data_IF_059728327757
#
_entry.id   IF_059728327757
#
_cell.length_a   1.000
_cell.length_b   1.000
_cell.length_c   1.000
_cell.angle_alpha   90.00
_cell.angle_beta   90.00
_cell.angle_gamma   90.00
#
_symmetry.space_group_name_H-M   'P 1'
#
loop_
_entity.id
_entity.type
_entity.pdbx_description
1 polymer ?
#
# COMPACT_ATOMS: atom_id res chain seq x y z
N UNK A 1 -4.36 -10.31 3.75
CA UNK A 1 -5.25 -9.16 5.18
C UNK A 1 -6.25 -8.45 4.78
N UNK A 2 -7.67 -8.61 5.89
CA UNK A 2 -8.57 -7.98 5.75
C UNK A 2 -8.10 -6.53 6.74
N UNK A 3 -9.48 -5.92 6.26
CA UNK A 3 -9.19 -4.39 7.14
C UNK A 3 -10.80 -4.29 7.47
N UNK A 4 -11.35 -3.26 8.65
CA UNK A 4 -12.24 -3.17 8.84
C UNK A 4 -13.34 -1.96 8.13
N UNK A 5 -12.40 -2.09 6.42
CA UNK A 5 -13.18 -1.31 5.55
C UNK A 5 -12.99 -1.82 4.27
N UNK A 6 -13.91 -1.91 3.74
CA UNK A 6 -14.09 -1.82 2.17
C UNK A 6 -12.87 -1.60 1.24
N UNK A 7 -12.24 -2.99 0.85
CA UNK A 7 -10.78 -2.95 -0.12
C UNK A 7 -11.06 -2.53 -1.51
N UNK A 8 -12.11 -3.50 -1.69
CA UNK A 8 -12.84 -2.88 -2.60
C UNK A 8 -13.05 -1.56 -3.60
N UNK A 9 -13.51 -0.67 -2.48
CA UNK A 9 -13.78 0.54 -2.46
C UNK A 9 -13.45 1.48 -2.68
N UNK A 10 -11.62 0.98 -1.60
CA UNK A 10 -10.36 1.74 -1.72
C UNK A 10 -9.77 1.39 -2.49
N UNK A 11 -9.48 0.00 -3.35
CA UNK A 11 -8.39 -0.31 -4.33
C UNK A 11 -9.30 -0.66 -5.20
N UNK A 12 -10.02 -0.23 -6.53
CA UNK A 12 -10.83 -0.79 -7.12
C UNK A 12 -10.47 -1.54 -8.64
N UNK A 13 -9.15 -1.46 -8.73
CA UNK A 13 -8.41 -2.18 -9.55
C UNK A 13 -7.63 -3.39 -8.79
N UNK A 14 -7.67 -4.90 -9.31
CA UNK A 14 -6.50 -5.60 -8.99
C UNK A 14 -5.25 -5.72 -8.55
N UNK A 15 -5.13 -4.59 -9.28
CA UNK A 15 -3.38 -4.05 -9.41
C UNK A 15 -3.59 -2.38 -8.63
N UNK A 16 -3.23 -1.94 -7.85
CA UNK A 16 -3.20 -0.41 -7.37
C UNK A 16 -1.88 0.28 -7.01
N UNK A 17 -1.26 1.08 -8.31
CA UNK A 17 0.01 1.59 -8.21
C UNK A 17 -0.38 3.48 -7.78
N UNK A 18 0.61 3.75 -6.58
CA UNK A 18 0.48 4.18 -5.08
C UNK A 18 1.99 5.20 -5.55
N UNK A 19 2.02 6.28 -5.15
CA UNK A 19 3.36 7.25 -5.65
C UNK A 19 3.39 7.83 -4.37
N UNK A 20 3.86 8.73 -4.05
CA UNK A 20 4.18 10.02 -2.98
C UNK A 20 2.39 10.54 -2.65
N UNK A 21 1.76 10.77 -3.29
CA UNK A 21 0.44 11.61 -3.68
C UNK A 21 -0.70 10.38 -2.83
N UNK A 22 -0.28 9.06 -2.14
CA UNK A 22 -1.13 8.47 -1.80
C UNK A 22 -2.30 8.26 -2.19
N UNK A 23 -2.58 8.30 -3.76
CA UNK A 23 -3.85 8.05 -4.39
C UNK A 23 -4.05 6.80 -5.43
N UNK A 24 -4.94 5.85 -4.52
CA UNK A 24 -5.41 5.08 -5.34
C UNK A 24 -6.09 4.85 -6.62
N UNK A 25 -7.16 6.13 -6.85
CA UNK A 25 -7.86 6.33 -8.07
C UNK A 25 -8.24 7.59 -7.98
N UNK A 26 -8.99 8.11 -9.08
CA UNK A 26 -9.95 9.47 -9.13
C UNK A 26 -10.78 9.31 -8.19
N UNK A 27 -11.53 8.62 -7.24
CA UNK A 27 -12.52 8.83 -6.33
C UNK A 27 -11.80 9.04 -4.92
N UNK A 28 -10.49 8.64 -4.84
CA UNK A 28 -9.81 8.78 -3.23
C UNK A 28 -9.07 9.96 -2.99
N UNK A 29 -8.90 10.85 -4.48
CA UNK A 29 -8.29 12.15 -4.31
C UNK A 29 -9.54 13.28 -3.97
N UNK A 30 -8.84 13.66 -2.92
CA UNK A 30 -9.78 14.74 -2.60
C UNK A 30 -10.56 14.25 -1.11
N UNK A 31 -10.40 13.30 -0.40
CA UNK A 31 -11.40 12.15 0.45
C UNK A 31 -10.48 11.93 1.61
N UNK A 32 -10.41 12.62 2.46
CA UNK A 32 -9.29 12.80 4.07
C UNK A 32 -9.42 11.13 4.39
N UNK A 33 -10.62 10.69 4.79
CA UNK A 33 -11.05 9.55 5.38
C UNK A 33 -10.20 8.40 4.57
N UNK A 34 -10.44 8.67 3.23
CA UNK A 34 -9.95 7.55 2.25
C UNK A 34 -8.45 7.51 2.29
N UNK A 35 -7.76 8.48 2.26
CA UNK A 35 -6.65 8.76 2.72
C UNK A 35 -5.88 7.94 3.69
N UNK A 36 -6.92 8.53 5.00
CA UNK A 36 -6.56 7.39 6.58
C UNK A 36 -6.10 6.41 6.08
N UNK A 37 -7.25 5.81 5.68
CA UNK A 37 -7.83 4.54 5.33
C UNK A 37 -6.02 3.66 4.00
N UNK A 38 -5.89 4.17 3.43
CA UNK A 38 -4.40 3.89 2.47
C UNK A 38 -3.08 3.49 3.17
N UNK A 39 -3.29 5.13 3.84
CA UNK A 39 -2.46 5.25 4.96
C UNK A 39 -2.33 4.06 5.72
N UNK A 40 -3.17 3.61 6.81
CA UNK A 40 -3.41 2.18 7.09
C UNK A 40 -3.03 0.82 7.05
N UNK A 41 -3.49 0.99 5.39
CA UNK A 41 -3.24 -0.68 4.37
C UNK A 41 -1.49 -0.59 3.98
N UNK A 42 -0.77 0.54 3.46
CA UNK A 42 0.69 0.65 3.74
C UNK A 42 1.40 0.44 4.87
N UNK A 43 1.19 0.61 5.72
CA UNK A 43 1.24 0.45 7.41
C UNK A 43 1.48 -0.83 7.77
N UNK A 44 0.26 -1.64 7.70
CA UNK A 44 -0.20 -3.02 7.89
C UNK A 44 0.75 -3.75 7.54
N UNK A 45 0.98 -3.28 5.73
CA UNK A 45 1.45 -4.25 4.83
C UNK A 45 3.06 -4.44 5.07
N UNK A 46 3.76 -2.95 5.24
CA UNK A 46 5.21 -2.41 5.46
C UNK A 46 5.15 -3.92 7.33
N UNK A 47 4.37 -3.20 8.43
CA UNK A 47 4.72 -4.37 9.53
C UNK A 47 4.47 -5.73 9.24
N UNK A 48 3.45 -6.42 8.07
CA UNK A 48 3.18 -7.84 7.94
C UNK A 48 4.91 -8.09 7.17
N UNK A 49 5.37 -7.05 5.76
CA UNK A 49 6.72 -7.22 5.44
C UNK A 49 7.72 -7.43 6.07
N UNK A 50 8.17 -6.58 6.91
CA UNK A 50 9.01 -6.63 8.15
C UNK A 50 9.34 -7.81 9.13
N UNK A 51 7.77 -8.07 9.63
CA UNK A 51 7.50 -9.54 9.92
C UNK A 51 8.37 -10.45 9.38
N UNK A 52 7.68 -10.58 8.23
CA UNK A 52 8.18 -12.18 7.05
C UNK A 52 9.95 -12.10 6.87
N UNK A 53 10.30 -10.80 6.99
CA UNK A 53 11.52 -10.82 6.60
C UNK A 53 12.97 -10.92 7.99
N UNK A 54 12.07 -10.71 9.38
CA UNK A 54 12.55 -10.54 10.66
C UNK A 54 13.40 -9.51 10.72
N UNK A 55 12.79 -8.55 10.15
CA UNK A 55 13.63 -7.07 9.93
C UNK A 55 13.33 -6.60 11.51
N UNK A 56 14.03 -5.57 12.11
CA UNK A 56 13.84 -5.05 13.33
C UNK A 56 12.66 -3.84 13.15
N UNK A 57 12.34 -3.02 12.22
CA UNK A 57 11.58 -2.27 11.67
C UNK A 57 11.23 -2.33 10.52
N UNK A 58 10.26 -1.80 10.24
CA UNK A 58 9.44 -1.33 8.64
C UNK A 58 10.08 -1.15 8.35
N UNK A 59 10.85 -1.16 6.83
CA UNK A 59 11.13 -0.28 5.64
C UNK A 59 10.51 -0.05 4.58
N UNK A 60 9.06 0.12 4.80
CA UNK A 60 7.86 0.21 4.37
C UNK A 60 7.08 1.14 5.04
N UNK A 61 6.82 2.28 4.60
CA UNK A 61 5.09 2.99 5.26
C UNK A 61 4.73 3.80 4.73
N UNK A 62 3.40 4.66 4.86
CA UNK A 62 2.76 5.71 4.41
C UNK A 62 3.84 6.75 4.46
N UNK A 63 4.15 7.28 5.42
CA UNK A 63 5.35 8.48 6.07
C UNK A 63 6.75 8.33 4.96
N UNK A 64 7.06 6.92 5.00
CA UNK A 64 8.21 6.59 3.81
C UNK A 64 7.75 6.66 2.43
N UNK A 65 7.08 6.35 2.15
CA UNK A 65 6.38 6.40 0.94
C UNK A 65 6.09 8.07 0.01
N UNK A 66 5.26 9.12 1.53
CA UNK A 66 5.03 10.39 0.74
C UNK A 66 6.69 11.31 1.07
N UNK A 67 7.94 10.55 2.13
CA UNK A 67 8.85 11.48 1.91
C UNK A 67 9.70 11.22 0.17
N UNK A 68 9.47 10.04 0.00
CA UNK A 68 10.39 9.06 -1.00
C UNK A 68 9.71 9.28 -2.65
N UNK A 69 10.22 9.20 -3.41
CA UNK A 69 10.28 8.84 -5.04
C UNK A 69 9.67 7.58 -5.18
N UNK A 70 9.06 6.85 -4.28
CA UNK A 70 8.71 5.21 -4.44
C UNK A 70 7.71 5.41 -4.82
N UNK A 71 7.48 3.79 -6.06
CA UNK A 71 6.45 3.76 -6.68
C UNK A 71 6.02 1.90 -5.29
N UNK A 72 4.69 1.50 -5.29
CA UNK A 72 3.84 1.03 -4.57
C UNK A 72 3.24 -0.05 -5.42
N UNK A 73 3.22 -1.05 -5.49
CA UNK A 73 2.17 -1.56 -6.60
C UNK A 73 1.55 -2.88 -5.42
N UNK A 74 0.31 -2.34 -5.03
CA UNK A 74 -0.56 -3.26 -4.28
C UNK A 74 -1.31 -4.40 -5.16
N UNK A 75 -1.81 -5.40 -5.10
CA UNK A 75 -2.36 -6.55 -5.11
C UNK A 75 -3.36 -6.90 -4.31
N UNK A 76 -4.14 -6.69 -4.81
CA UNK A 76 -5.95 -7.23 -3.90
C UNK A 76 -6.70 -8.82 -4.73
N UNK A 77 -7.14 -9.50 -3.95
CA UNK A 77 -7.93 -9.86 -4.21
C UNK A 77 -9.50 -9.58 -3.94
N UNK A 78 -10.73 -9.82 -4.59
CA UNK A 78 -11.76 -8.56 -5.02
C UNK A 78 -12.48 -9.45 -4.42
N UNK A 79 -12.94 -10.93 -4.61
CA UNK A 79 -13.70 -11.99 -3.99
C UNK A 79 -13.84 -12.07 -2.48
N UNK A 80 -12.70 -12.33 -2.03
CA UNK A 80 -12.50 -12.51 -0.65
C UNK A 80 -13.50 -12.24 0.32
N UNK A 81 -13.65 -12.03 1.66
CA UNK A 81 -13.70 -11.00 2.55
C UNK A 81 -15.41 -10.75 2.05
N UNK A 82 -16.00 -11.90 1.75
CA UNK A 82 -17.76 -11.40 1.37
C UNK A 82 -17.49 -10.15 0.76
N UNK A 83 -16.91 -10.38 -0.51
CA UNK A 83 -16.80 -9.40 -1.34
C UNK A 83 -16.53 -8.04 -0.97
N UNK A 84 -15.48 -7.61 -0.05
CA UNK A 84 -15.26 -6.37 0.64
C UNK A 84 -13.49 -6.59 0.17
N UNK A 85 -13.02 -7.56 -0.81
CA UNK A 85 -12.18 -7.85 -1.31
C UNK A 85 -11.06 -7.56 -0.25
N UNK A 86 -9.57 -8.07 -0.22
CA UNK A 86 -8.87 -8.97 0.77
C UNK A 86 -7.17 -7.82 -0.20
N UNK A 87 -6.37 -7.29 0.83
CA UNK A 87 -5.21 -7.33 0.51
C UNK A 87 -4.19 -7.94 0.10
N UNK A 88 -3.11 -8.88 -0.78
CA UNK A 88 -2.79 -10.47 -1.07
C UNK A 88 -1.08 -9.68 -0.60
N UNK A 89 -0.93 -8.67 -1.00
CA UNK A 89 0.47 -8.19 -0.99
C UNK A 89 0.91 -6.94 -1.71
N UNK A 90 2.49 -6.90 -1.87
CA UNK A 90 2.88 -5.80 -2.69
C UNK A 90 4.12 -6.00 -3.09
N UNK A 91 4.30 -4.86 -4.05
CA UNK A 91 5.55 -4.45 -4.53
C UNK A 91 6.03 -3.15 -4.58
N UNK A 92 7.46 -2.78 -3.64
CA UNK A 92 8.20 -0.97 -3.58
C UNK A 92 9.10 -1.37 -3.93
N UNK A 93 9.11 -0.13 -5.22
CA UNK A 93 10.44 0.12 -6.20
C UNK A 93 10.66 1.58 -5.93
N UNK A 94 11.79 2.13 -6.89
CA UNK A 94 12.11 3.61 -6.37
C UNK A 94 13.75 3.57 -7.06
N UNK A 95 13.71 4.40 -7.75
CA UNK A 95 14.59 4.66 -8.23
C UNK A 95 16.86 4.89 -6.99
N UNK A 96 17.26 5.12 -7.30
CA UNK A 96 18.54 4.78 -5.89
C UNK A 96 19.86 5.25 -6.97
N UNK A 97 20.69 6.21 -6.49
CA UNK A 97 22.24 6.15 -6.75
C UNK A 97 22.53 5.35 -6.19
N UNK A 98 23.54 4.42 -6.92
CA UNK A 98 24.35 3.56 -6.32
C UNK A 98 25.42 3.50 -6.95
N UNK A 99 27.10 3.42 -5.81
CA UNK A 99 27.98 3.16 -6.24
C UNK A 99 27.89 1.77 -6.94
N UNK A 100 27.64 1.41 -7.73
CA UNK A 100 28.29 -0.14 -8.21
C UNK A 100 29.59 -0.39 -9.05
N UNK A 101 30.23 -1.92 -8.00
CA UNK A 101 31.19 -2.16 -8.54
C UNK A 101 31.72 -3.21 -9.67
#
# INVERSE_FOLDING_TARGET
MEFPFDINHLFPERFSILDQTLVAGRKTAGMPHLQANIETVIDELGRASAKAQQLPASITSASKLQSQKHQLYLLKDRESNGGRGVVVGFLKVGYKKLFLL
#
